data_IF_301132768030
#
_entry.id   IF_301132768030
#
_cell.length_a   1.000
_cell.length_b   1.000
_cell.length_c   1.000
_cell.angle_alpha   90.00
_cell.angle_beta   90.00
_cell.angle_gamma   90.00
#
_symmetry.space_group_name_H-M   'P 1'
#
loop_
_entity.id
_entity.type
_entity.pdbx_description
1 polymer ?
#
# COMPACT_ATOMS: atom_id res chain seq x y z
N UNK A 1 -20.65 24.80 -5.89
CA UNK A 1 -22.33 23.96 -6.23
C UNK A 1 -21.74 22.78 -6.91
N UNK A 2 -20.56 23.03 -7.78
CA UNK A 2 -20.14 21.60 -8.54
C UNK A 2 -19.89 20.56 -7.30
N UNK A 3 -19.00 20.46 -6.31
CA UNK A 3 -18.22 19.75 -5.99
C UNK A 3 -19.15 18.99 -5.11
N UNK A 4 -20.21 19.65 -4.13
CA UNK A 4 -21.49 19.30 -3.44
C UNK A 4 -22.37 17.82 -4.23
N UNK A 5 -22.54 18.18 -5.54
CA UNK A 5 -23.45 17.92 -6.46
C UNK A 5 -22.68 16.21 -6.68
N UNK A 6 -21.16 16.50 -6.77
CA UNK A 6 -20.38 14.96 -7.33
C UNK A 6 -20.61 14.16 -6.37
N UNK A 7 -20.15 14.80 -4.88
CA UNK A 7 -19.70 14.07 -3.87
C UNK A 7 -21.40 13.26 -2.98
N UNK A 8 -22.13 14.10 -3.25
CA UNK A 8 -23.86 13.62 -3.34
C UNK A 8 -24.50 12.81 -3.75
N UNK A 9 -23.88 12.72 -5.12
CA UNK A 9 -24.34 11.37 -5.60
C UNK A 9 -23.67 9.63 -5.56
N UNK A 10 -22.93 9.64 -4.26
CA UNK A 10 -21.74 8.78 -3.64
C UNK A 10 -22.25 8.26 -2.84
N UNK A 11 -23.26 8.78 -1.74
CA UNK A 11 -23.81 8.48 -0.59
C UNK A 11 -25.02 7.32 -0.52
N UNK A 12 -24.14 6.02 0.21
CA UNK A 12 -24.98 4.85 0.61
C UNK A 12 -26.06 5.44 0.69
N UNK A 13 -27.30 5.16 0.27
CA UNK A 13 -28.69 5.49 0.43
C UNK A 13 -29.36 6.40 -0.64
N UNK A 14 -28.66 7.11 -1.61
CA UNK A 14 -28.98 7.57 -2.90
C UNK A 14 -29.85 6.72 -3.78
N UNK A 15 -30.97 6.87 -3.94
CA UNK A 15 -31.94 6.06 -4.92
C UNK A 15 -31.65 6.03 -6.16
N UNK A 16 -30.17 5.14 -6.36
CA UNK A 16 -29.51 5.36 -7.45
C UNK A 16 -30.63 3.51 -8.20
N UNK A 17 -31.23 3.09 -7.33
CA UNK A 17 -32.14 1.69 -7.60
C UNK A 17 -33.11 1.88 -8.92
N UNK A 18 -33.42 3.54 -9.16
CA UNK A 18 -34.71 4.19 -10.03
C UNK A 18 -33.64 4.50 -11.34
N UNK A 19 -32.86 4.84 -11.02
CA UNK A 19 -31.59 4.81 -12.81
C UNK A 19 -31.45 3.73 -12.96
N UNK A 20 -31.68 2.40 -12.44
CA UNK A 20 -31.05 0.84 -13.06
C UNK A 20 -32.00 0.65 -14.12
N UNK A 21 -33.27 0.80 -14.21
CA UNK A 21 -34.45 0.54 -14.78
C UNK A 21 -35.08 1.13 -16.10
N UNK A 22 -33.99 1.65 -17.23
CA UNK A 22 -34.63 2.57 -18.18
C UNK A 22 -33.30 2.76 -19.20
N UNK A 23 -32.34 3.30 -18.59
CA UNK A 23 -31.09 3.35 -19.60
C UNK A 23 -30.28 2.18 -19.97
N UNK A 24 -30.21 2.29 -21.40
CA UNK A 24 -29.35 1.17 -22.02
C UNK A 24 -28.04 1.24 -21.76
N UNK A 25 -27.04 0.21 -22.32
CA UNK A 25 -25.80 0.08 -21.87
C UNK A 25 -25.16 1.38 -22.70
N UNK A 26 -25.46 1.83 -24.06
CA UNK A 26 -24.78 3.27 -24.52
C UNK A 26 -25.10 4.29 -23.29
N UNK A 27 -26.23 4.47 -22.61
CA UNK A 27 -26.37 5.87 -22.18
C UNK A 27 -25.41 5.76 -21.06
N UNK A 28 -25.10 4.23 -19.85
CA UNK A 28 -24.04 4.29 -18.90
C UNK A 28 -23.02 4.66 -19.41
N UNK A 29 -22.63 4.13 -20.70
CA UNK A 29 -21.15 4.79 -21.69
C UNK A 29 -20.81 6.07 -21.73
N UNK A 30 -21.65 6.65 -22.08
CA UNK A 30 -21.81 7.85 -22.26
C UNK A 30 -21.55 9.02 -21.02
N UNK A 31 -22.73 8.69 -20.06
CA UNK A 31 -22.43 8.79 -18.78
C UNK A 31 -21.35 9.04 -18.11
N UNK A 32 -20.73 7.78 -18.36
CA UNK A 32 -19.32 7.86 -17.59
C UNK A 32 -18.32 8.07 -18.62
N UNK A 33 -18.50 8.71 -19.82
CA UNK A 33 -17.49 8.97 -20.44
C UNK A 33 -17.65 10.51 -20.31
N UNK A 34 -18.99 11.00 -20.26
CA UNK A 34 -18.86 13.06 -19.30
C UNK A 34 -18.38 13.00 -18.48
N UNK A 35 -18.84 12.15 -17.06
CA UNK A 35 -18.27 11.67 -15.95
C UNK A 35 -16.81 12.18 -16.37
N UNK A 36 -15.54 11.45 -16.70
CA UNK A 36 -14.25 11.49 -16.93
C UNK A 36 -14.08 12.58 -17.85
N UNK A 37 -14.76 13.25 -18.70
CA UNK A 37 -14.46 14.39 -19.40
C UNK A 37 -14.42 15.42 -18.46
N UNK A 38 -15.42 15.75 -17.69
CA UNK A 38 -15.55 16.55 -16.15
C UNK A 38 -14.40 16.42 -15.01
N UNK A 39 -13.85 15.65 -14.82
CA UNK A 39 -13.02 15.10 -14.23
C UNK A 39 -11.57 15.51 -14.16
N UNK A 40 -11.08 15.46 -15.98
CA UNK A 40 -10.40 15.95 -16.42
C UNK A 40 -9.95 17.04 -17.12
N UNK A 41 -11.16 17.90 -16.73
CA UNK A 41 -11.77 19.40 -17.06
C UNK A 41 -11.18 20.47 -15.59
N UNK A 42 -11.28 19.27 -13.95
CA UNK A 42 -10.86 20.16 -13.36
C UNK A 42 -9.49 21.31 -13.42
N UNK A 43 -9.58 22.38 -12.86
CA UNK A 43 -8.39 23.46 -12.42
C UNK A 43 -7.03 22.70 -11.39
N UNK A 44 -6.52 23.18 -11.50
CA UNK A 44 -5.49 22.90 -9.87
C UNK A 44 -6.09 22.95 -8.88
N UNK A 45 -6.90 23.95 -8.71
CA UNK A 45 -7.96 24.32 -7.11
C UNK A 45 -8.52 23.38 -6.96
N UNK A 46 -9.71 22.73 -8.12
CA UNK A 46 -10.80 22.15 -8.15
C UNK A 46 -10.20 20.72 -7.66
N UNK A 47 -8.73 20.50 -8.51
CA UNK A 47 -8.46 18.94 -7.74
C UNK A 47 -7.99 18.52 -7.20
N UNK A 48 -7.36 19.84 -6.34
CA UNK A 48 -6.54 20.12 -5.00
C UNK A 48 -7.72 19.82 -3.98
N UNK A 49 -8.88 20.88 -3.69
CA UNK A 49 -9.81 20.67 -2.89
C UNK A 49 -10.70 19.36 -2.90
N UNK A 50 -10.93 18.54 -4.17
CA UNK A 50 -11.38 16.82 -4.37
C UNK A 50 -10.64 16.28 -3.54
N UNK A 51 -8.95 16.32 -4.14
CA UNK A 51 -7.92 15.55 -3.18
C UNK A 51 -8.17 15.44 -1.74
N UNK A 52 -7.81 16.82 -1.08
CA UNK A 52 -8.04 17.49 0.32
C UNK A 52 -9.49 16.28 1.09
N UNK A 53 -10.28 16.69 0.04
CA UNK A 53 -11.81 16.09 0.43
C UNK A 53 -12.06 14.86 0.78
N UNK A 54 -11.63 14.21 -0.50
CA UNK A 54 -11.35 12.66 0.11
C UNK A 54 -10.30 12.07 0.43
N UNK A 55 -9.39 12.60 0.58
CA UNK A 55 -8.40 12.55 1.66
C UNK A 55 -8.91 12.50 3.17
N UNK A 56 -10.17 13.73 3.46
CA UNK A 56 -10.76 13.44 4.72
C UNK A 56 -11.42 12.65 4.58
N UNK A 57 -12.15 12.32 4.15
CA UNK A 57 -13.30 11.10 3.47
C UNK A 57 -12.79 9.31 4.09
N UNK A 58 -11.60 9.23 3.59
CA UNK A 58 -11.44 8.00 3.49
C UNK A 58 -10.11 7.70 4.85
N UNK A 59 -9.08 8.90 5.19
CA UNK A 59 -7.75 8.61 6.26
C UNK A 59 -8.79 8.68 7.40
N UNK A 60 -9.66 7.27 7.83
CA UNK A 60 -9.92 7.47 8.88
C UNK A 60 -10.19 6.10 9.74
N UNK A 61 -9.90 6.14 11.34
CA UNK A 61 -9.41 4.70 11.95
C UNK A 61 -10.77 3.43 11.57
N UNK A 62 -11.15 4.01 10.72
CA UNK A 62 -12.56 2.86 10.51
C UNK A 62 -11.76 1.83 9.39
N UNK A 63 -10.76 2.99 8.14
CA UNK A 63 -10.14 2.13 7.45
C UNK A 63 -9.37 0.69 7.89
N UNK A 64 -9.14 1.09 8.83
CA UNK A 64 -7.91 -0.36 9.90
C UNK A 64 -8.59 -0.98 9.55
N UNK A 65 -9.93 -1.87 9.95
CA UNK A 65 -10.28 -2.56 11.07
C UNK A 65 -10.45 -3.85 8.99
N UNK A 66 -10.58 -3.09 8.08
CA UNK A 66 -10.78 -4.00 6.93
C UNK A 66 -9.70 -4.23 5.79
N UNK A 67 -8.32 -3.46 6.75
CA UNK A 67 -7.36 -2.93 5.63
C UNK A 67 -6.14 -4.21 6.43
N UNK A 68 -5.40 -4.50 5.38
CA UNK A 68 -3.60 -5.60 5.95
C UNK A 68 -3.35 -4.65 7.60
N UNK A 69 -2.99 -3.22 6.86
CA UNK A 69 -2.37 -2.50 8.11
C UNK A 69 -3.21 -3.01 9.66
N UNK A 70 -4.18 -3.40 9.85
CA UNK A 70 -4.92 -3.76 11.31
C UNK A 70 -4.12 -5.36 11.78
N UNK A 71 -3.47 -5.64 11.11
CA UNK A 71 -2.27 -6.67 11.36
C UNK A 71 -1.35 -6.06 12.18
N UNK A 72 -0.22 -5.28 11.75
CA UNK A 72 0.83 -4.52 12.64
C UNK A 72 0.10 -3.52 13.91
N UNK A 73 -1.36 -3.23 13.37
CA UNK A 73 -2.36 -2.19 14.54
C UNK A 73 -2.27 -3.08 15.83
N UNK A 74 -2.54 -4.65 15.50
CA UNK A 74 -2.97 -5.33 16.76
C UNK A 74 -1.63 -5.53 17.51
N UNK A 75 -0.38 -5.26 17.48
CA UNK A 75 0.79 -5.23 18.30
C UNK A 75 1.38 -3.61 18.94
N UNK A 76 2.19 -4.01 20.27
CA UNK A 76 2.41 -2.57 20.95
C UNK A 76 3.67 -2.78 20.52
N UNK A 77 4.66 -3.23 20.58
CA UNK A 77 6.14 -3.41 19.94
C UNK A 77 6.53 -3.30 18.97
N UNK A 78 7.49 -1.98 18.87
CA UNK A 78 7.94 -1.35 17.03
C UNK A 78 8.07 -2.75 16.34
N UNK A 79 9.07 -3.73 16.83
CA UNK A 79 9.39 -4.35 16.25
C UNK A 79 8.57 -6.06 15.57
N UNK A 80 7.58 -6.24 16.51
CA UNK A 80 6.51 -7.05 16.36
C UNK A 80 6.17 -6.35 15.00
N UNK A 81 5.20 -4.81 15.39
CA UNK A 81 4.69 -4.36 14.16
C UNK A 81 5.18 -4.26 12.46
N UNK A 82 6.41 -4.09 12.69
CA UNK A 82 7.38 -4.07 11.60
C UNK A 82 7.67 -5.65 10.91
N UNK A 83 8.17 -6.48 11.62
CA UNK A 83 8.18 -7.96 10.99
C UNK A 83 6.17 -7.73 10.46
N UNK A 84 4.98 -7.82 10.90
CA UNK A 84 3.78 -8.20 11.32
C UNK A 84 3.63 -7.66 9.66
N UNK A 85 3.66 -6.21 9.51
CA UNK A 85 3.56 -5.12 8.64
C UNK A 85 4.11 -5.74 7.44
N UNK A 86 5.40 -5.87 7.83
CA UNK A 86 5.69 -6.66 6.26
C UNK A 86 5.82 -7.51 5.37
N UNK A 87 5.20 -8.74 6.54
CA UNK A 87 4.46 -10.17 6.44
C UNK A 87 3.04 -9.98 5.47
N UNK A 88 2.27 -8.93 6.33
CA UNK A 88 1.08 -8.39 5.85
C UNK A 88 1.06 -8.07 4.25
N UNK A 89 1.91 -6.81 4.02
CA UNK A 89 1.87 -6.02 2.99
C UNK A 89 2.92 -7.24 1.73
N UNK A 90 3.41 -7.88 1.95
CA UNK A 90 4.22 -8.80 1.36
C UNK A 90 2.82 -9.68 0.29
N UNK A 91 2.02 -10.26 1.43
CA UNK A 91 0.72 -11.04 0.72
C UNK A 91 -0.29 -9.54 0.42
N UNK A 92 -0.41 -8.22 0.07
CA UNK A 92 -1.37 -7.75 0.42
C UNK A 92 -1.82 -7.81 -1.53
N UNK A 93 -2.49 -8.95 -1.76
CA UNK A 93 -2.89 -8.96 -3.36
C UNK A 93 -4.13 -9.59 -3.65
N UNK A 94 -5.39 -9.16 -4.20
CA UNK A 94 -6.15 -10.14 -4.15
C UNK A 94 -7.39 -9.59 -3.43
N UNK A 95 -7.95 -10.70 -2.94
CA UNK A 95 -9.42 -10.23 -1.81
C UNK A 95 -9.24 -9.77 -0.55
N UNK A 96 -9.48 -8.55 -0.21
CA UNK A 96 -8.86 -7.87 1.08
C UNK A 96 -8.96 -8.46 2.44
N UNK A 97 -10.59 -9.44 2.58
CA UNK A 97 -10.97 -10.29 3.42
C UNK A 97 -10.08 -11.78 3.96
N UNK A 98 -9.65 -12.13 2.74
CA UNK A 98 -8.53 -13.04 2.21
C UNK A 98 -7.17 -12.94 3.17
N UNK A 99 -6.68 -11.77 2.63
CA UNK A 99 -5.26 -11.16 2.99
C UNK A 99 -5.87 -11.05 3.98
N UNK A 100 -6.23 -10.10 4.90
CA UNK A 100 -6.22 -9.67 6.64
C UNK A 100 -6.18 -11.31 7.00
N UNK A 101 -6.97 -11.99 6.55
CA UNK A 101 -7.09 -13.51 6.93
C UNK A 101 -5.78 -14.25 7.21
N UNK A 102 -5.01 -14.20 6.08
CA UNK A 102 -4.21 -15.36 5.79
C UNK A 102 -3.04 -14.43 6.53
N UNK A 103 -2.79 -13.10 6.80
CA UNK A 103 -1.96 -12.39 7.39
C UNK A 103 -1.80 -12.67 8.89
N UNK A 104 -2.87 -12.60 9.42
CA UNK A 104 -3.38 -12.81 10.73
C UNK A 104 -2.42 -14.42 11.17
N UNK A 105 -3.03 -15.26 10.60
CA UNK A 105 -2.56 -16.54 10.03
C UNK A 105 -0.94 -16.79 10.30
N UNK A 106 -0.48 -15.98 9.66
CA UNK A 106 1.34 -15.97 9.47
C UNK A 106 1.61 -15.48 11.26
N UNK A 107 1.03 -14.59 11.53
CA UNK A 107 1.64 -13.97 13.37
C UNK A 107 0.94 -14.98 14.05
N UNK A 108 -0.21 -15.48 13.80
CA UNK A 108 -0.37 -17.18 14.63
C UNK A 108 0.39 -18.04 14.37
N UNK A 109 1.09 -18.53 13.38
CA UNK A 109 2.11 -18.77 13.20
C UNK A 109 3.16 -19.15 14.05
N UNK A 110 3.71 -17.41 14.69
CA UNK A 110 4.48 -17.00 14.96
C UNK A 110 4.40 -16.65 16.24
N UNK A 111 3.82 -17.49 17.01
CA UNK A 111 2.99 -17.47 18.71
C UNK A 111 2.71 -15.91 18.82
N UNK A 112 2.49 -15.21 18.11
CA UNK A 112 1.49 -14.09 18.36
C UNK A 112 2.70 -12.78 18.91
N UNK A 113 4.10 -13.43 18.90
CA UNK A 113 5.33 -12.45 18.87
C UNK A 113 6.03 -12.46 17.93
N UNK A 114 6.35 -12.38 16.67
CA UNK A 114 6.93 -12.00 15.51
C UNK A 114 7.90 -11.43 15.41
N UNK A 115 8.57 -10.68 16.33
CA UNK A 115 10.15 -10.26 16.58
C UNK A 115 10.95 -11.43 17.19
N UNK A 116 10.65 -11.81 18.15
CA UNK A 116 11.34 -13.08 19.03
C UNK A 116 10.92 -14.48 18.68
N UNK A 117 9.35 -14.82 17.42
CA UNK A 117 10.02 -15.93 16.90
C UNK A 117 10.84 -15.69 15.59
N UNK A 118 11.10 -14.44 15.07
CA UNK A 118 11.89 -14.54 13.88
C UNK A 118 13.39 -14.44 14.55
N UNK A 119 13.89 -14.07 15.46
CA UNK A 119 15.18 -13.94 16.41
C UNK A 119 15.62 -15.34 16.96
N UNK A 120 14.26 -16.13 17.41
CA UNK A 120 14.77 -17.47 18.79
C UNK A 120 14.55 -18.63 17.84
N UNK A 121 13.49 -19.02 16.74
CA UNK A 121 12.94 -20.16 16.30
C UNK A 121 13.64 -20.71 16.11
N UNK A 122 13.55 -22.17 16.36
CA UNK A 122 14.54 -23.22 15.99
C UNK A 122 14.42 -23.80 14.49
N UNK A 123 15.33 -24.66 14.00
CA UNK A 123 14.79 -25.04 12.78
C UNK A 123 13.23 -26.16 12.54
N UNK A 124 13.25 -26.16 14.36
CA UNK A 124 11.72 -27.11 14.61
C UNK A 124 10.47 -26.41 14.24
N UNK A 125 10.90 -25.02 15.00
CA UNK A 125 9.56 -24.22 15.47
C UNK A 125 9.55 -23.79 13.40
N UNK A 126 10.37 -23.66 12.78
CA UNK A 126 9.87 -23.26 11.50
C UNK A 126 9.37 -24.39 10.71
N UNK A 127 9.36 -25.53 10.68
CA UNK A 127 8.51 -26.76 10.03
C UNK A 127 7.29 -26.35 10.25
N UNK A 128 6.33 -25.69 10.84
CA UNK A 128 5.04 -25.69 10.94
C UNK A 128 5.33 -24.90 9.94
N UNK A 129 5.54 -23.72 9.52
CA UNK A 129 4.87 -22.56 8.11
C UNK A 129 5.27 -23.02 6.89
N UNK A 130 6.25 -24.31 6.65
CA UNK A 130 5.96 -25.00 5.44
C UNK A 130 4.73 -25.72 4.82
N UNK A 131 3.52 -25.46 5.97
CA UNK A 131 2.19 -25.43 5.78
C UNK A 131 1.45 -24.48 5.26
N UNK A 132 1.93 -23.29 5.50
CA UNK A 132 1.30 -22.10 4.89
C UNK A 132 1.14 -21.84 3.37
N UNK A 133 0.17 -21.09 3.01
CA UNK A 133 -0.46 -20.90 1.88
C UNK A 133 -1.53 -19.61 2.09
N UNK A 134 -1.00 -18.48 1.22
CA UNK A 134 -2.06 -18.02 0.44
C UNK A 134 -1.27 -17.37 -1.00
N UNK A 135 -2.34 -17.79 -1.86
CA UNK A 135 -2.32 -18.07 -3.20
C UNK A 135 -1.02 -18.63 -3.65
N UNK A 136 -0.01 -17.66 -4.43
CA UNK A 136 1.29 -18.09 -5.19
C UNK A 136 2.34 -17.95 -3.51
N UNK A 137 1.93 -17.59 -2.79
CA UNK A 137 3.11 -17.28 -1.74
C UNK A 137 2.85 -18.98 -0.83
N UNK A 138 3.69 -19.72 -0.70
CA UNK A 138 3.71 -20.85 0.15
C UNK A 138 4.47 -20.86 1.23
N UNK A 139 4.59 -22.14 2.00
CA UNK A 139 5.51 -22.16 3.52
C UNK A 139 6.95 -22.18 2.74
N UNK A 140 7.31 -22.35 1.76
CA UNK A 140 9.12 -22.32 1.26
C UNK A 140 9.18 -21.06 1.47
N UNK A 141 8.37 -19.55 0.84
CA UNK A 141 8.55 -18.48 0.35
C UNK A 141 8.65 -18.14 2.09
N UNK A 142 7.32 -18.26 2.83
CA UNK A 142 7.42 -17.84 4.78
C UNK A 142 8.31 -18.29 4.96
N UNK A 143 9.17 -19.30 5.77
CA UNK A 143 10.65 -20.00 5.95
C UNK A 143 11.27 -19.19 5.68
N UNK A 144 11.85 -19.09 3.99
CA UNK A 144 12.84 -17.95 3.88
C UNK A 144 12.60 -16.70 4.11
N UNK A 145 11.00 -15.95 4.07
CA UNK A 145 11.33 -15.29 4.60
C UNK A 145 11.59 -14.55 6.26
N UNK A 146 11.48 -15.26 7.10
CA UNK A 146 11.70 -15.86 8.07
C UNK A 146 13.18 -15.55 8.20
N UNK A 147 14.05 -16.46 7.64
CA UNK A 147 15.49 -16.66 7.97
C UNK A 147 16.09 -15.20 7.08
N UNK A 148 15.45 -14.90 6.13
CA UNK A 148 15.81 -13.10 5.82
C UNK A 148 16.01 -12.28 6.56
N UNK A 149 14.00 -11.94 6.89
CA UNK A 149 14.21 -10.82 8.51
C UNK A 149 15.30 -11.31 9.18
N UNK A 150 15.06 -12.49 9.85
CA UNK A 150 16.12 -12.89 10.98
C UNK A 150 17.72 -11.95 10.90
N UNK A 151 18.52 -12.56 9.49
CA UNK A 151 19.19 -11.84 9.11
C UNK A 151 19.55 -10.42 8.99
N UNK A 152 18.61 -9.74 8.77
CA UNK A 152 18.08 -8.30 8.39
C UNK A 152 18.16 -7.54 9.64
N UNK A 153 17.47 -8.29 10.45
CA UNK A 153 17.06 -7.91 12.11
C UNK A 153 18.46 -7.75 13.14
N UNK A 154 19.52 -9.10 12.25
CA UNK A 154 20.28 -9.31 13.47
C UNK A 154 21.58 -8.34 12.98
N UNK A 155 21.71 -7.69 11.66
CA UNK A 155 22.74 -7.19 11.23
C UNK A 155 22.30 -5.83 11.62
N UNK A 156 20.99 -4.91 11.55
CA UNK A 156 20.54 -4.16 11.47
C UNK A 156 19.90 -3.27 13.06
N UNK A 157 19.27 -4.67 13.82
CA UNK A 157 18.64 -4.44 14.99
C UNK A 157 17.60 -4.44 14.38
N UNK A 158 16.53 -4.08 13.76
CA UNK A 158 15.31 -4.13 13.72
C UNK A 158 15.60 -3.98 12.15
N UNK A 159 13.83 -3.94 11.01
CA UNK A 159 13.40 -4.06 9.71
C UNK A 159 13.36 -2.31 9.05
N UNK A 160 12.65 -1.80 10.78
CA UNK A 160 13.02 -0.19 10.92
C UNK A 160 14.74 0.32 10.89
N UNK A 161 15.21 -0.38 11.76
CA UNK A 161 16.77 0.34 11.74
C UNK A 161 17.80 0.32 10.49
N UNK A 162 16.99 -1.24 9.40
CA UNK A 162 17.28 -1.29 8.19
C UNK A 162 17.60 -0.44 7.15
N UNK A 163 16.11 -0.20 7.33
CA UNK A 163 15.39 0.84 5.97
C UNK A 163 16.00 1.93 5.94
N UNK A 164 15.66 2.90 7.51
CA UNK A 164 16.46 4.14 8.16
C UNK A 164 17.60 4.12 7.65
N UNK A 165 18.36 3.37 7.84
CA UNK A 165 19.92 3.13 7.85
C UNK A 165 20.51 3.27 6.36
N UNK A 166 19.65 2.23 5.91
CA UNK A 166 19.85 2.17 4.06
C UNK A 166 19.36 3.73 3.48
N UNK A 167 18.29 4.64 4.26
CA UNK A 167 18.24 5.74 3.50
C UNK A 167 18.80 6.48 3.86
N UNK A 168 19.47 6.78 5.07
CA UNK A 168 20.44 7.43 5.41
C UNK A 168 21.97 7.57 4.28
N UNK A 169 22.37 6.03 3.98
CA UNK A 169 23.39 5.77 3.18
C UNK A 169 22.62 6.07 1.87
N UNK A 170 22.03 6.22 1.37
CA UNK A 170 21.38 5.94 -0.35
C UNK A 170 20.59 7.45 -0.39
N UNK A 171 20.00 7.92 0.29
CA UNK A 171 19.33 9.44 -0.13
C UNK A 171 18.53 9.20 -1.05
N UNK A 172 17.40 8.07 -0.72
CA UNK A 172 16.44 7.96 -1.85
C UNK A 172 15.48 6.54 -1.77
N UNK A 173 14.55 6.72 -1.37
CA UNK A 173 13.55 5.68 -1.59
C UNK A 173 13.78 4.42 -2.93
N UNK A 174 13.87 5.09 -3.76
CA UNK A 174 14.19 4.14 -5.14
C UNK A 174 15.41 2.93 -4.17
N UNK A 175 16.45 3.92 -4.44
CA UNK A 175 17.91 2.96 -4.06
C UNK A 175 17.55 2.43 -2.73
N UNK A 176 16.58 2.84 -1.57
CA UNK A 176 16.30 1.90 -0.36
C UNK A 176 15.83 0.54 -1.15
N UNK A 177 14.39 0.86 -1.90
CA UNK A 177 14.03 -0.58 -2.40
C UNK A 177 14.97 -1.32 -3.04
N UNK A 178 15.73 -0.98 -4.13
CA UNK A 178 16.88 -2.00 -4.40
C UNK A 178 17.63 -2.80 -3.06
N UNK A 179 18.04 -2.09 -2.68
CA UNK A 179 19.11 -2.20 -1.41
C UNK A 179 18.51 -3.51 -0.70
N UNK A 180 17.31 -2.68 -0.29
CA UNK A 180 16.85 -3.48 0.73
C UNK A 180 16.52 -4.99 0.09
N UNK A 181 15.91 -5.07 -1.05
CA UNK A 181 15.86 -6.58 -1.54
C UNK A 181 16.97 -7.11 -1.78
N UNK A 182 18.26 -6.55 -2.17
CA UNK A 182 19.58 -6.97 -2.64
C UNK A 182 19.50 -7.86 -0.96
N UNK A 183 20.14 -7.04 0.28
CA UNK A 183 20.12 -7.42 1.71
C UNK A 183 19.34 -8.68 1.89
N UNK A 184 17.98 -8.22 1.82
CA UNK A 184 17.28 -9.42 2.20
C UNK A 184 17.36 -11.04 1.72
N UNK A 185 17.78 -11.12 0.09
CA UNK A 185 18.12 -11.94 -0.49
C UNK A 185 19.93 -12.70 -0.52
N UNK A 186 20.50 -12.04 0.47
CA UNK A 186 21.99 -12.53 1.07
C UNK A 186 21.64 -13.55 1.60
N UNK A 187 20.85 -14.27 2.14
CA UNK A 187 20.79 -16.05 2.44
C UNK A 187 20.52 -16.64 1.52
N UNK A 188 20.95 -18.19 1.93
CA UNK A 188 19.85 -19.17 1.02
C UNK A 188 18.36 -19.53 1.10
N UNK A 189 17.89 -19.51 -0.47
CA UNK A 189 16.17 -19.08 -0.33
C UNK A 189 15.96 -20.07 -1.75
N UNK A 190 14.85 -20.29 -1.75
CA UNK A 190 14.33 -20.52 -2.74
C UNK A 190 14.31 -19.62 -3.67
N UNK A 191 14.66 -19.74 -5.17
CA UNK A 191 14.44 -18.89 -5.90
C UNK A 191 12.34 -18.12 -6.45
N UNK A 192 11.98 -19.11 -6.17
CA UNK A 192 10.44 -18.95 -6.24
C UNK A 192 9.96 -16.91 -5.26
N UNK A 193 10.35 -17.28 -4.01
CA UNK A 193 10.53 -16.45 -3.13
C UNK A 193 10.33 -14.62 -3.26
N UNK A 194 11.28 -14.58 -4.19
CA UNK A 194 12.25 -13.44 -4.87
C UNK A 194 11.12 -12.72 -5.43
N UNK A 195 10.16 -13.48 -6.43
CA UNK A 195 8.76 -13.00 -6.90
C UNK A 195 7.87 -12.22 -5.77
N UNK A 196 7.94 -12.64 -4.39
CA UNK A 196 7.22 -11.95 -3.69
C UNK A 196 7.74 -10.75 -3.18
N UNK A 197 9.26 -10.44 -2.95
CA UNK A 197 9.82 -8.82 -3.14
C UNK A 197 10.02 -8.37 -4.59
N UNK A 198 9.09 -7.17 -4.89
CA UNK A 198 9.05 -6.81 -6.22
C UNK A 198 10.38 -6.02 -6.11
N UNK A 199 10.92 -6.30 -7.60
CA UNK A 199 12.07 -5.25 -7.71
C UNK A 199 12.28 -4.48 -9.10
N UNK A 200 12.72 -3.09 -8.05
CA UNK A 200 12.78 -2.26 -8.79
C UNK A 200 13.71 -2.15 -9.75
N UNK A 201 14.82 -2.63 -9.86
CA UNK A 201 15.88 -2.76 -10.95
C UNK A 201 15.10 -3.20 -12.52
N UNK A 202 13.87 -4.07 -11.88
CA UNK A 202 13.20 -4.69 -13.29
C UNK A 202 11.97 -3.66 -13.84
N UNK A 203 12.02 -2.57 -13.02
CA UNK A 203 10.99 -1.52 -13.11
C UNK A 203 9.55 -1.72 -12.54
N UNK A 204 9.78 -2.84 -11.75
CA UNK A 204 8.22 -3.10 -10.99
C UNK A 204 7.79 -1.84 -10.09
N UNK A 205 6.22 -1.34 -9.88
CA UNK A 205 5.85 -0.25 -9.19
C UNK A 205 6.27 -0.64 -7.77
N UNK A 206 7.13 -1.70 -6.88
CA UNK A 206 6.85 -1.76 -6.08
C UNK A 206 5.69 -1.41 -4.52
N UNK A 207 4.37 -1.77 -5.54
CA UNK A 207 3.51 -1.03 -4.65
C UNK A 207 3.21 -1.66 -3.12
N UNK A 208 3.88 -2.61 -2.67
CA UNK A 208 3.63 -3.82 -1.58
C UNK A 208 4.41 -3.08 -0.58
N UNK A 209 5.46 -2.61 -0.72
CA UNK A 209 7.10 -2.18 -0.07
C UNK A 209 6.96 -0.78 -0.16
N UNK A 210 6.25 0.86 -1.05
CA UNK A 210 5.43 1.78 -1.06
C UNK A 210 4.50 1.53 0.12
N UNK A 211 3.55 0.88 -0.14
CA UNK A 211 2.82 0.89 0.86
C UNK A 211 3.00 0.81 2.38
N UNK A 212 4.07 -0.27 2.73
CA UNK A 212 4.75 -0.54 3.99
C UNK A 212 5.57 0.42 4.26
N UNK A 213 6.37 0.92 3.21
CA UNK A 213 6.97 2.54 3.55
C UNK A 213 6.28 3.92 3.99
N UNK A 214 5.05 3.93 3.59
CA UNK A 214 3.50 4.63 4.11
C UNK A 214 3.61 4.56 5.25
N UNK A 215 3.22 2.73 5.85
CA UNK A 215 2.51 2.73 6.96
C UNK A 215 3.20 2.93 8.09
N UNK A 216 4.50 3.08 7.68
CA UNK A 216 5.71 3.46 8.61
C UNK A 216 6.64 4.42 9.16
N UNK A 217 6.67 5.29 7.99
CA UNK A 217 7.23 6.49 7.71
C UNK A 217 5.82 7.87 8.12
N UNK A 218 4.78 7.74 7.21
CA UNK A 218 3.89 8.42 7.32
C UNK A 218 2.99 8.71 8.51
N UNK A 219 2.95 10.08 8.66
CA UNK A 219 2.45 10.31 10.53
C UNK A 219 1.49 11.63 10.04
N UNK A 220 0.32 11.52 10.82
CA UNK A 220 -0.54 12.49 11.42
C UNK A 220 -1.50 11.58 12.00
N UNK A 221 -2.42 12.81 12.71
CA UNK A 221 -3.09 12.63 14.01
C UNK A 221 -4.34 12.00 13.78
N UNK A 222 -4.19 10.93 12.74
CA UNK A 222 -5.71 10.29 12.30
C UNK A 222 -5.09 8.75 13.29
N UNK A 223 -4.02 8.73 12.57
CA UNK A 223 -3.86 6.87 13.22
C UNK A 223 -3.91 5.97 12.96
N UNK A 224 -4.14 5.93 11.51
CA UNK A 224 -3.96 5.24 10.55
C UNK A 224 -2.44 4.68 10.38
N UNK A 225 -1.65 5.57 9.78
CA UNK A 225 -0.22 5.31 9.77
C UNK A 225 0.59 5.70 10.73
N UNK A 226 1.37 4.83 11.19
CA UNK A 226 2.37 4.57 12.47
C UNK A 226 3.16 5.69 12.71
N UNK A 227 3.92 6.68 11.48
CA UNK A 227 5.14 7.12 11.58
C UNK A 227 6.22 7.30 12.73
N UNK A 228 6.48 5.73 12.53
CA UNK A 228 7.42 5.41 14.11
C UNK A 228 9.15 5.79 13.13
N UNK A 229 9.23 5.71 11.76
CA UNK A 229 10.61 5.49 11.18
C UNK A 229 10.84 7.33 10.42
N UNK A 230 11.24 7.97 12.05
CA UNK A 230 11.61 8.98 12.21
C UNK A 230 12.29 10.09 11.10
N UNK A 231 13.28 9.15 10.53
CA UNK A 231 14.43 9.52 9.92
C UNK A 231 14.29 9.68 8.56
N UNK A 232 13.48 9.11 8.00
CA UNK A 232 12.64 9.40 6.97
C UNK A 232 11.76 10.17 6.14
N UNK A 233 11.76 11.48 5.84
CA UNK A 233 10.76 12.69 5.63
C UNK A 233 9.60 11.74 4.79
N UNK A 234 8.58 12.05 4.91
CA UNK A 234 7.33 11.48 4.30
C UNK A 234 6.99 12.02 2.76
N UNK A 235 7.40 13.64 2.43
CA UNK A 235 8.05 13.82 1.71
C UNK A 235 8.79 13.14 0.41
N UNK A 236 9.81 11.99 0.96
CA UNK A 236 10.25 11.46 0.24
C UNK A 236 9.80 10.19 -0.40
N UNK A 237 8.28 9.82 0.30
CA UNK A 237 7.58 8.64 -0.30
C UNK A 237 6.91 8.22 -1.41
N UNK A 238 7.01 7.44 -1.91
CA UNK A 238 6.62 7.01 -3.43
C UNK A 238 5.13 6.86 -3.11
N UNK A 239 4.00 7.14 -4.14
CA UNK A 239 2.62 6.45 -4.01
C UNK A 239 2.95 4.98 -4.04
N UNK A 240 1.81 4.28 -3.09
CA UNK A 240 1.66 2.67 -3.58
C UNK A 240 0.55 2.38 -4.61
N UNK A 241 1.35 2.55 -5.84
CA UNK A 241 0.18 2.74 -7.16
C UNK A 241 0.05 0.63 -7.38
N UNK A 242 -1.64 1.19 -7.46
CA UNK A 242 -2.31 -0.23 -8.09
C UNK A 242 -3.20 0.10 -8.60
N UNK A 243 -4.06 -0.76 -9.24
CA UNK A 243 -4.92 -0.94 -10.27
C UNK A 243 -6.23 0.15 -9.95
N UNK A 244 -6.51 0.37 -8.98
CA UNK A 244 -7.78 1.68 -8.93
C UNK A 244 -6.90 2.84 -8.08
N UNK A 245 -5.80 2.81 -7.88
CA UNK A 245 -5.26 4.17 -7.42
C UNK A 245 -4.68 4.84 -9.17
N UNK A 246 -4.04 3.68 -10.06
CA UNK A 246 -3.73 4.04 -11.28
C UNK A 246 -5.26 4.59 -11.69
N UNK A 247 -6.20 3.70 -12.35
CA UNK A 247 -7.26 4.12 -12.80
C UNK A 247 -7.78 5.56 -12.41
N UNK A 248 -7.72 6.14 -11.13
CA UNK A 248 -8.23 7.37 -10.61
C UNK A 248 -7.48 8.26 -11.07
N UNK A 249 -5.88 8.21 -10.69
CA UNK A 249 -5.01 9.00 -11.68
C UNK A 249 -4.56 9.24 -12.58
N UNK A 250 -5.59 8.43 -13.53
CA UNK A 250 -5.10 8.52 -14.73
C UNK A 250 -6.53 9.81 -15.90
N UNK A 251 -8.16 9.01 -14.59
CA UNK A 251 -9.17 10.35 -14.89
C UNK A 251 -8.95 11.66 -14.37
N UNK A 252 -8.53 11.17 -13.34
CA UNK A 252 -8.00 13.21 -12.63
C UNK A 252 -7.07 13.60 -13.37
N UNK A 253 -6.40 12.70 -14.44
CA UNK A 253 -4.97 13.86 -15.04
C UNK A 253 -3.87 13.69 -13.99
N UNK A 254 -3.71 13.13 -13.30
CA UNK A 254 -2.01 12.74 -12.94
C UNK A 254 -1.44 11.85 -13.07
N UNK A 255 -1.90 11.04 -14.24
CA UNK A 255 -0.80 9.87 -14.70
C UNK A 255 -1.15 9.63 -16.01
N UNK A 256 -0.25 9.96 -17.12
CA UNK A 256 -0.37 9.53 -18.88
C UNK A 256 -0.02 8.25 -18.41
N UNK A 257 0.75 8.11 -18.28
CA UNK A 257 1.54 6.43 -18.63
C UNK A 257 -0.11 5.48 -18.13
N UNK A 258 -0.14 4.36 -19.55
CA UNK A 258 -1.20 2.93 -19.44
C UNK A 258 -0.42 2.37 -18.85
N UNK A 259 0.83 1.26 -18.52
CA UNK A 259 1.08 0.91 -17.23
C UNK A 259 1.72 1.69 -15.96
N UNK A 260 1.14 0.41 -15.30
CA UNK A 260 1.89 0.82 -13.50
C UNK A 260 2.84 0.06 -13.30
N UNK A 261 3.88 0.77 -14.19
CA UNK A 261 5.32 0.68 -13.82
C UNK A 261 6.09 1.25 -12.66
N UNK A 262 7.41 1.42 -12.11
CA UNK A 262 8.17 2.34 -11.60
C UNK A 262 8.10 3.83 -11.72
N UNK A 263 8.09 3.94 -13.59
CA UNK A 263 7.73 5.08 -14.06
C UNK A 263 6.32 5.93 -13.81
N UNK A 264 5.82 4.99 -13.68
CA UNK A 264 4.19 5.57 -13.49
C UNK A 264 4.12 5.98 -12.25
N UNK A 265 5.12 5.13 -11.25
CA UNK A 265 4.99 5.92 -9.75
C UNK A 265 5.28 6.76 -9.87
N UNK A 266 6.39 7.13 -10.11
CA UNK A 266 7.46 8.81 -10.21
C UNK A 266 6.54 9.33 -10.65
N UNK A 267 5.51 9.38 -12.05
CA UNK A 267 5.02 10.41 -12.27
C UNK A 267 3.58 10.34 -11.94
N UNK A 268 2.86 10.02 -11.13
CA UNK A 268 1.85 10.36 -10.46
C UNK A 268 2.37 10.73 -8.89
N UNK A 269 3.35 10.58 -8.55
CA UNK A 269 3.88 11.15 -6.97
C UNK A 269 4.66 12.85 -7.68
N UNK A 270 5.12 12.84 -8.70
CA UNK A 270 5.78 14.04 -8.85
C UNK A 270 4.58 14.85 -9.19
N UNK A 271 3.46 14.34 -9.64
CA UNK A 271 1.59 14.83 -9.85
C UNK A 271 1.42 15.33 -8.73
N UNK A 272 1.51 14.73 -7.48
CA UNK A 272 0.78 14.72 -6.01
C UNK A 272 1.62 15.63 -5.40
N UNK A 273 3.25 15.30 -5.68
CA UNK A 273 3.98 16.49 -5.13
C UNK A 273 3.67 17.95 -5.33
N UNK A 274 3.16 18.60 -6.44
CA UNK A 274 2.41 19.88 -6.86
C UNK A 274 1.14 20.41 -5.48
N UNK A 275 0.56 19.53 -5.04
CA UNK A 275 -0.96 19.57 -4.35
C UNK A 275 -0.50 19.35 -3.41
N UNK A 276 0.67 18.67 -2.36
CA UNK A 276 1.29 19.00 -1.41
C UNK A 276 2.80 18.36 -1.23
N UNK A 277 3.71 19.20 -1.32
CA UNK A 277 5.33 18.83 -1.53
C UNK A 277 6.04 17.83 -0.13
N UNK A 278 4.74 18.56 1.16
CA UNK A 278 5.21 17.56 2.30
C UNK A 278 4.91 16.01 2.66
N UNK A 279 3.73 15.77 1.87
CA UNK A 279 3.27 15.17 2.35
C UNK A 279 2.19 14.25 1.06
N UNK A 280 2.68 13.87 -0.32
CA UNK A 280 2.27 13.56 -1.29
C UNK A 280 1.56 12.37 -1.04
N UNK A 281 1.88 11.39 -0.32
CA UNK A 281 1.55 9.72 -0.32
C UNK A 281 0.23 9.95 0.82
N UNK A 282 -0.29 10.75 1.02
CA UNK A 282 -1.73 11.24 1.78
C UNK A 282 -2.39 11.05 0.79
N UNK A 283 -2.50 11.53 -0.33
CA UNK A 283 -3.43 11.14 -1.26
C UNK A 283 -3.79 9.66 -2.09
N UNK A 284 -3.05 8.70 -1.59
CA UNK A 284 -2.99 7.43 -1.79
C UNK A 284 -4.71 7.15 -0.89
N UNK A 285 -5.34 7.50 0.09
CA UNK A 285 -6.39 7.42 0.86
C UNK A 285 -7.35 8.02 -0.12
N UNK A 286 -7.39 9.30 -0.60
CA UNK A 286 -8.43 9.79 -2.03
C UNK A 286 -8.40 8.92 -2.85
N UNK A 287 -6.90 8.88 -3.71
CA UNK A 287 -7.68 7.66 -4.84
C UNK A 287 -7.81 6.26 -4.69
N UNK A 288 -7.32 5.89 -3.96
CA UNK A 288 -7.77 4.19 -3.37
C UNK A 288 -8.98 4.06 -2.61
N UNK A 289 -9.41 5.16 -1.64
CA UNK A 289 -10.65 5.18 -1.94
C UNK A 289 -11.86 5.17 -2.48
N UNK A 290 -11.64 6.11 -3.69
CA UNK A 290 -12.50 7.13 -4.53
C UNK A 290 -12.84 5.74 -5.32
N UNK A 291 -11.69 5.75 -5.92
CA UNK A 291 -11.31 3.44 -6.54
C UNK A 291 -11.75 2.52 -6.74
N UNK A 292 -12.63 2.13 -5.11
CA UNK A 292 -13.31 1.32 -4.33
C UNK A 292 -14.63 1.44 -4.63
N UNK A 293 -14.64 2.48 -4.23
CA UNK A 293 -16.25 3.07 -4.00
C UNK A 293 -16.61 3.00 -5.30
N UNK A 294 -16.05 3.02 -6.42
CA UNK A 294 -16.41 2.91 -7.73
C UNK A 294 -16.74 4.53 -8.76
N UNK A 295 -16.19 5.43 -8.18
CA UNK A 295 -16.13 6.49 -8.61
C UNK A 295 -15.96 6.93 -10.05
N UNK A 296 -15.54 6.03 -10.55
CA UNK A 296 -15.18 5.50 -12.07
C UNK A 296 -16.33 4.88 -13.08
N UNK A 297 -17.32 3.87 -11.94
CA UNK A 297 -18.13 3.11 -12.73
C UNK A 297 -19.44 3.85 -12.79
#
# INVERSE_FOLDING_TARGET
>A
MYLEELLSCTQPGCESENIRTGLSTRDIDLIACDLCQLWRNLSFEELHELLETLHDRYNRSEFIEADPISIPHSFERTEDKEIAGFLAATIAWGNRKAIVKSARRMVEMMDNAPFDFTMNASEEDLQPLLRYVHRTFNGQDFHDFVVALRRLCTKWGSVGEAVQGLYECEGSIERVLAELRREFFEVEHCPHCEKHLSSIAKGASCKRLNMYFRWFVRHDNRGVDFGLWQRIPQSALYLPLDVHTGNMGRALGLLTRNSNDWKAVAEITSALRQHDAADPVKYDFALFGAGIEGFLK
#
